data_IF_652836442673
#
_entry.id   IF_652836442673
#
_cell.length_a   1.000
_cell.length_b   1.000
_cell.length_c   1.000
_cell.angle_alpha   90.00
_cell.angle_beta   90.00
_cell.angle_gamma   90.00
#
_symmetry.space_group_name_H-M   'P 1'
#
loop_
_entity.id
_entity.type
_entity.pdbx_description
1 polymer ?
#
# COMPACT_ATOMS: atom_id res chain seq x y z
N UNK A 1 -7.44 -4.90 19.72
CA UNK A 1 -7.10 -4.36 18.69
C UNK A 1 -7.20 -3.34 18.02
N UNK A 2 -6.87 -2.17 17.45
CA UNK A 2 -7.15 -0.82 16.84
C UNK A 2 -7.41 -1.64 15.41
N UNK A 3 -8.49 -1.30 14.35
CA UNK A 3 -8.51 -2.13 13.14
C UNK A 3 -7.54 -1.59 12.34
N UNK A 4 -6.96 -0.51 12.58
CA UNK A 4 -5.80 -0.11 11.65
C UNK A 4 -4.38 -0.76 11.91
N UNK A 5 -4.04 -1.43 12.88
CA UNK A 5 -2.89 -1.95 13.30
C UNK A 5 -2.95 -3.46 12.74
N UNK A 6 -3.99 -4.06 12.55
CA UNK A 6 -4.17 -5.54 12.13
C UNK A 6 -3.68 -5.34 10.49
N UNK A 7 -4.68 -4.05 9.68
CA UNK A 7 -4.09 -3.90 8.66
C UNK A 7 -2.42 -3.34 8.22
N UNK A 8 -1.84 -2.69 8.91
CA UNK A 8 -0.44 -2.37 9.25
C UNK A 8 0.26 -4.09 9.17
N UNK A 9 -0.11 -4.62 10.16
CA UNK A 9 0.59 -5.54 10.50
C UNK A 9 0.67 -6.86 9.01
N UNK A 10 -0.73 -6.50 8.40
CA UNK A 10 -0.95 -7.52 7.39
C UNK A 10 0.03 -7.23 6.26
N UNK A 11 0.03 -5.72 5.92
CA UNK A 11 0.87 -5.32 4.65
C UNK A 11 2.72 -5.47 5.09
N UNK A 12 3.31 -5.17 6.15
CA UNK A 12 4.18 -5.82 6.60
C UNK A 12 5.01 -6.99 6.38
N UNK A 13 3.66 -8.10 6.62
CA UNK A 13 4.26 -9.76 6.45
C UNK A 13 4.21 -9.47 4.84
N UNK A 14 3.05 -9.22 3.82
CA UNK A 14 3.18 -9.06 3.03
C UNK A 14 4.67 -8.28 1.88
N UNK A 15 4.77 -7.15 2.34
CA UNK A 15 6.34 -7.15 1.78
C UNK A 15 7.63 -7.73 2.07
N UNK A 16 7.35 -8.24 3.48
CA UNK A 16 9.06 -9.47 3.96
C UNK A 16 9.00 -10.93 2.94
N UNK A 17 7.76 -10.80 2.84
CA UNK A 17 7.05 -12.17 1.75
C UNK A 17 8.20 -11.95 0.11
N UNK A 18 7.57 -10.67 0.18
CA UNK A 18 7.41 -10.15 -1.62
C UNK A 18 9.35 -10.13 -1.73
N UNK A 19 9.88 -9.55 -0.56
CA UNK A 19 11.51 -9.18 -0.51
C UNK A 19 12.07 -10.28 -0.62
N UNK A 20 11.50 -11.62 -0.77
CA UNK A 20 12.16 -13.12 -0.59
C UNK A 20 12.71 -13.30 -2.42
N UNK A 21 11.71 -12.18 -3.22
CA UNK A 21 11.36 -12.44 -4.44
C UNK A 21 12.37 -11.67 -5.50
N UNK A 22 11.81 -10.26 -4.54
CA UNK A 22 12.77 -9.38 -5.21
C UNK A 22 12.82 -8.74 -4.14
N UNK A 23 14.50 -9.06 -4.10
CA UNK A 23 15.46 -8.63 -2.77
C UNK A 23 15.46 -6.85 -3.46
N UNK A 24 15.61 -5.93 -4.13
CA UNK A 24 15.77 -4.97 -4.21
C UNK A 24 14.51 -3.81 -4.09
N UNK A 25 13.44 -5.04 -3.71
CA UNK A 25 12.38 -4.08 -3.46
C UNK A 25 12.13 -2.84 -2.34
N UNK A 26 11.65 -1.54 -3.28
CA UNK A 26 12.09 -0.20 -2.26
C UNK A 26 10.70 -0.24 -1.46
N UNK A 27 10.48 -0.62 -0.81
CA UNK A 27 9.37 -0.50 0.61
C UNK A 27 9.08 0.88 0.77
N UNK A 28 9.82 1.92 0.52
CA UNK A 28 9.51 3.27 0.67
C UNK A 28 8.40 3.66 -0.52
N UNK A 29 9.27 3.82 -1.50
CA UNK A 29 8.60 3.47 -3.00
C UNK A 29 6.67 3.10 -2.79
N UNK A 30 6.65 1.98 -2.28
CA UNK A 30 4.97 1.21 -2.23
C UNK A 30 4.72 1.66 -1.45
N UNK A 31 5.41 2.30 -0.24
CA UNK A 31 4.62 3.12 0.65
C UNK A 31 3.79 4.28 0.32
N UNK A 32 4.37 4.84 -0.65
CA UNK A 32 4.36 6.37 -0.84
C UNK A 32 3.43 6.40 -2.09
N UNK A 33 3.17 4.85 -2.66
CA UNK A 33 1.98 4.38 -4.10
C UNK A 33 1.07 4.46 -3.38
N UNK A 34 0.90 3.38 -2.12
CA UNK A 34 0.22 2.91 -1.28
C UNK A 34 -0.86 4.22 -1.00
N UNK A 35 -0.15 5.26 -0.25
CA UNK A 35 -0.57 6.76 0.51
C UNK A 35 -1.51 7.68 -0.74
N UNK A 36 -0.76 7.96 -1.88
CA UNK A 36 -1.04 8.58 -3.09
C UNK A 36 -1.98 7.70 -3.89
N UNK A 37 -2.37 6.56 -3.86
CA UNK A 37 -3.09 6.08 -4.96
C UNK A 37 -4.29 5.39 -4.01
N UNK A 38 -5.01 4.84 -5.05
CA UNK A 38 -6.03 3.75 -5.26
C UNK A 38 -6.09 2.89 -6.06
N UNK A 39 -6.48 1.46 -5.46
CA UNK A 39 -6.71 0.48 -6.84
C UNK A 39 -8.06 0.18 -6.93
N UNK A 40 -8.60 1.33 -8.75
CA UNK A 40 -9.50 0.79 -9.44
C UNK A 40 -9.34 -0.39 -10.15
N UNK A 41 -10.62 -1.55 -10.77
CA UNK A 41 -10.12 -2.34 -11.47
C UNK A 41 -9.21 -3.32 -11.60
N UNK A 42 -8.28 -3.67 -10.51
CA UNK A 42 -6.43 -3.66 -10.85
C UNK A 42 -6.07 -2.93 -10.74
N UNK A 43 -5.89 -1.30 -11.13
CA UNK A 43 -4.91 -0.24 -11.86
C UNK A 43 -4.65 0.48 -10.64
N UNK A 44 -2.89 0.85 -10.44
CA UNK A 44 -3.67 2.07 -9.63
C UNK A 44 -3.97 3.10 -9.93
N UNK A 45 -4.72 4.14 -9.27
CA UNK A 45 -4.63 5.50 -9.90
C UNK A 45 -4.93 6.60 -9.20
N UNK A 46 -4.54 7.69 -9.45
CA UNK A 46 -3.82 8.89 -8.29
C UNK A 46 -5.40 8.72 -7.26
N UNK A 47 -4.83 8.76 -6.22
CA UNK A 47 -6.05 8.90 -5.08
C UNK A 47 -6.62 10.62 -5.35
N UNK A 48 -7.57 11.35 -6.12
CA UNK A 48 -8.45 12.27 -5.71
C UNK A 48 -9.38 12.49 -4.95
N UNK A 49 -8.90 13.64 -3.98
CA UNK A 49 -10.28 13.61 -2.85
C UNK A 49 -11.44 14.00 -3.85
N UNK A 50 -12.40 13.44 -3.47
CA UNK A 50 -13.79 14.22 -4.05
C UNK A 50 -14.27 15.58 -3.47
N UNK A 51 -14.02 16.33 -4.00
CA UNK A 51 -14.20 17.40 -3.50
C UNK A 51 -15.56 17.48 -2.37
N UNK A 52 -15.20 17.42 -1.25
CA UNK A 52 -16.72 17.66 -0.50
C UNK A 52 -17.43 18.80 -1.30
N UNK A 53 -17.68 18.54 -1.51
CA UNK A 53 -19.41 19.57 -1.64
C UNK A 53 -20.55 19.77 -0.02
#
# INVERSE_FOLDING_TARGET
>A
MEVGARYDYGFQFALEQLKIVFPDLDEAKLGEMDALNRIVDGKLVPFAPSSAT
#
